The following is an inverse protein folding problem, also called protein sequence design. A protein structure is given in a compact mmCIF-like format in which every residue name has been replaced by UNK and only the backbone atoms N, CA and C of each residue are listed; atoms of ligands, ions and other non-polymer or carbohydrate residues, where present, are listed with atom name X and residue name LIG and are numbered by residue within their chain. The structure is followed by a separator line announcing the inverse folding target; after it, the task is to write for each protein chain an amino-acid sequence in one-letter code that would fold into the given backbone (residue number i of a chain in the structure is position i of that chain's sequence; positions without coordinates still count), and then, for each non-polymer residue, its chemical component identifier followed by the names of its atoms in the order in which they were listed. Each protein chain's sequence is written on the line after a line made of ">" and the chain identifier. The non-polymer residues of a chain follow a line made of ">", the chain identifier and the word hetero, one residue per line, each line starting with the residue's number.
data_IF_791351118469
#
_entry.id   IF_791351118469
#
_cell.length_a   1.000
_cell.length_b   1.000
_cell.length_c   1.000
_cell.angle_alpha   90.00
_cell.angle_beta   90.00
_cell.angle_gamma   90.00
#
_symmetry.space_group_name_H-M   'P 1'
#
loop_
_entity.id
_entity.type
_entity.pdbx_description
1 polymer ?
#
# COMPACT_ATOMS: atom_id res chain seq x y z
N UNK A 1 7.05 15.28 22.61
CA UNK A 1 6.29 14.59 22.25
C UNK A 1 6.55 13.61 21.64
N UNK A 2 6.11 11.73 22.02
CA UNK A 2 6.47 10.86 21.84
C UNK A 2 6.48 10.30 19.83
N UNK A 3 7.64 10.64 19.41
CA UNK A 3 8.16 9.61 18.36
C UNK A 3 7.12 8.22 17.71
N UNK A 4 7.11 7.84 19.08
CA UNK A 4 6.40 6.25 18.70
C UNK A 4 5.29 5.98 18.19
N UNK A 5 4.30 6.57 17.66
CA UNK A 5 2.86 6.53 16.93
C UNK A 5 3.56 6.40 15.40
N UNK A 6 4.31 7.31 14.51
CA UNK A 6 4.97 7.49 13.81
C UNK A 6 5.85 6.28 13.30
N UNK A 7 6.65 6.01 14.14
CA UNK A 7 7.62 4.88 14.04
C UNK A 7 6.88 3.34 13.71
N UNK A 8 5.81 3.52 14.63
CA UNK A 8 5.01 1.81 14.64
C UNK A 8 4.71 1.79 13.26
N UNK A 9 3.95 3.47 12.76
CA UNK A 9 3.47 3.12 11.60
C UNK A 9 4.27 3.13 10.54
N UNK A 10 5.15 3.45 10.40
CA UNK A 10 6.08 3.63 9.48
C UNK A 10 6.91 2.03 9.17
N UNK A 11 6.73 1.13 10.19
CA UNK A 11 7.75 0.09 10.49
C UNK A 11 6.24 -0.89 9.69
N UNK A 12 5.01 -0.30 9.96
CA UNK A 12 3.77 -1.59 9.96
C UNK A 12 3.89 -1.40 8.45
N UNK A 13 3.80 -0.35 7.24
CA UNK A 13 3.90 -0.09 6.14
C UNK A 13 5.24 -0.42 5.31
N UNK A 14 6.50 -0.46 6.13
CA UNK A 14 7.58 -1.59 5.65
C UNK A 14 7.28 -2.87 5.22
N UNK A 15 6.66 -3.35 6.88
CA UNK A 15 6.58 -4.60 6.68
C UNK A 15 5.65 -5.16 5.38
N UNK A 16 4.53 -4.59 5.40
CA UNK A 16 3.70 -4.50 4.61
C UNK A 16 4.11 -4.93 2.95
N UNK A 17 4.93 -4.12 2.49
CA UNK A 17 5.41 -3.31 1.42
C UNK A 17 6.52 -4.69 1.12
N UNK A 18 7.09 -5.14 2.15
CA UNK A 18 7.99 -6.27 1.45
C UNK A 18 7.28 -7.59 1.53
N UNK A 19 6.47 -7.87 2.38
CA UNK A 19 5.63 -9.59 2.24
C UNK A 19 5.03 -9.04 0.46
N UNK A 20 4.23 -7.85 0.02
CA UNK A 20 3.59 -7.37 -1.06
C UNK A 20 4.46 -8.19 -2.14
N UNK A 21 5.95 -7.24 -1.86
CA UNK A 21 7.00 -7.64 -3.25
C UNK A 21 7.58 -8.96 -2.73
N UNK A 22 7.25 -9.62 -1.76
CA UNK A 22 7.71 -11.23 -1.66
C UNK A 22 6.69 -12.00 -2.41
N UNK A 23 5.45 -11.71 -2.12
CA UNK A 23 4.29 -12.73 -3.08
C UNK A 23 4.43 -12.48 -4.16
N UNK A 24 4.55 -11.11 -4.78
CA UNK A 24 4.63 -10.85 -6.03
C UNK A 24 5.51 -11.66 -6.81
N UNK A 25 6.97 -11.73 -6.06
CA UNK A 25 8.26 -12.42 -6.66
C UNK A 25 7.94 -13.96 -6.47
N UNK A 26 7.57 -14.30 -5.39
CA UNK A 26 6.91 -15.36 -5.20
C UNK A 26 5.87 -16.40 -6.43
N UNK A 27 5.22 -15.31 -6.95
CA UNK A 27 4.12 -15.76 -7.60
C UNK A 27 4.81 -15.41 -9.39
N UNK A 28 5.66 -15.35 -9.42
CA UNK A 28 6.47 -15.24 -10.73
C UNK A 28 6.84 -13.79 -11.49
N UNK A 29 6.61 -12.86 -11.27
CA UNK A 29 6.53 -11.76 -12.02
C UNK A 29 5.92 -11.45 -12.82
N UNK A 30 4.52 -11.36 -12.81
CA UNK A 30 3.59 -11.60 -14.10
C UNK A 30 4.09 -10.24 -14.76
N UNK A 31 4.60 -8.93 -14.45
CA UNK A 31 4.98 -8.07 -15.81
C UNK A 31 6.10 -7.79 -16.29
N UNK A 32 6.94 -8.96 -15.79
CA UNK A 32 8.56 -8.43 -15.85
C UNK A 32 8.76 -8.34 -17.35
N UNK A 33 7.98 -9.03 -18.45
CA UNK A 33 8.36 -9.22 -19.92
C UNK A 33 7.32 -7.42 -20.54
N UNK A 34 6.52 -6.62 -19.58
CA UNK A 34 5.32 -6.06 -20.18
C UNK A 34 6.40 -4.92 -20.05
N UNK A 35 6.31 -3.68 -21.35
CA UNK A 35 7.39 -2.79 -21.74
C UNK A 35 6.67 -1.55 -20.49
N UNK A 36 7.92 -0.43 -20.49
CA UNK A 36 7.13 0.92 -19.32
C UNK A 36 5.68 1.21 -19.38
N UNK A 37 5.80 1.78 -21.14
CA UNK A 37 4.84 2.48 -21.90
C UNK A 37 3.21 1.10 -21.05
N UNK A 38 3.28 0.21 -21.12
CA UNK A 38 2.38 -0.55 -21.27
C UNK A 38 2.19 -1.04 -19.69
N UNK A 39 3.37 -0.72 -18.55
CA UNK A 39 3.12 -0.64 -17.20
C UNK A 39 2.57 0.50 -16.49
N UNK A 40 2.90 1.73 -17.66
CA UNK A 40 2.01 2.78 -17.37
C UNK A 40 1.18 2.70 -17.24
N UNK A 41 0.29 2.34 -18.69
CA UNK A 41 -1.47 2.10 -18.91
C UNK A 41 -2.06 1.34 -17.73
N UNK A 42 -1.39 0.36 -17.51
CA UNK A 42 -1.39 -0.82 -16.24
C UNK A 42 -1.90 -0.04 -14.91
N UNK A 43 -0.75 0.66 -14.51
CA UNK A 43 -1.17 1.39 -13.31
C UNK A 43 -2.09 2.36 -13.35
N UNK A 44 -2.38 3.74 -13.94
CA UNK A 44 -3.34 4.13 -14.83
C UNK A 44 -4.93 3.73 -14.28
N UNK A 45 -4.79 2.44 -15.35
CA UNK A 45 -6.15 1.78 -15.50
C UNK A 45 -6.00 0.90 -13.59
N UNK A 46 -5.21 0.63 -13.00
CA UNK A 46 -5.56 -0.19 -11.94
C UNK A 46 -6.11 0.37 -10.25
N UNK A 47 -5.55 2.24 -10.51
CA UNK A 47 -5.97 3.23 -10.17
C UNK A 47 -7.20 4.08 -10.17
N UNK A 48 -7.77 4.04 -11.65
CA UNK A 48 -9.22 4.19 -11.62
C UNK A 48 -9.90 3.20 -11.03
N UNK A 49 -9.51 2.21 -11.20
CA UNK A 49 -10.34 0.58 -10.72
C UNK A 49 -10.23 1.50 -9.20
N UNK A 50 -9.49 1.03 -8.15
CA UNK A 50 -9.51 1.51 -7.03
C UNK A 50 -10.55 2.65 -6.63
N UNK A 51 -9.81 4.05 -7.53
CA UNK A 51 -10.85 4.72 -7.58
C UNK A 51 -12.59 4.42 -7.40
N UNK A 52 -12.50 4.02 -7.70
CA UNK A 52 -14.23 3.46 -8.23
C UNK A 52 -14.73 2.58 -6.78
N UNK A 53 -13.85 1.80 -6.44
CA UNK A 53 -14.22 1.31 -5.10
C UNK A 53 -12.67 1.32 -3.66
N UNK A 54 -13.00 2.64 -3.13
CA UNK A 54 -11.86 3.28 -2.36
C UNK A 54 -10.99 2.14 -1.78
N UNK A 55 -12.41 1.55 -0.76
CA UNK A 55 -11.98 0.97 0.34
C UNK A 55 -11.37 -0.69 0.36
N UNK A 56 -11.28 -0.85 -1.18
CA UNK A 56 -10.37 -2.35 -1.62
C UNK A 56 -9.42 -2.34 -2.80
N UNK A 57 -8.63 -2.21 -2.93
CA UNK A 57 -7.19 -1.58 -2.98
C UNK A 57 -7.21 -2.75 -4.27
N UNK A 58 -6.82 -2.87 -5.72
CA UNK A 58 -6.83 -3.42 -6.37
C UNK A 58 -6.09 -4.56 -6.23
N UNK A 59 -5.35 -5.95 -6.42
CA UNK A 59 -4.52 -6.44 -5.64
C UNK A 59 -3.42 -6.61 -7.07
N UNK A 60 -3.58 -6.45 -7.94
CA UNK A 60 -2.92 -6.12 -9.75
C UNK A 60 -2.27 -5.20 -9.28
N UNK A 61 -2.59 -3.88 -8.89
CA UNK A 61 -2.26 -2.42 -8.61
C UNK A 61 -0.82 -2.89 -8.00
N UNK A 62 -0.82 -3.16 -7.03
CA UNK A 62 0.23 -3.72 -5.71
C UNK A 62 1.38 -4.57 -6.50
N UNK A 63 1.28 -5.83 -7.85
CA UNK A 63 1.57 -6.19 -8.65
C UNK A 63 2.63 -4.94 -9.49
N UNK A 64 1.85 -4.26 -10.20
CA UNK A 64 1.94 -3.41 -11.13
C UNK A 64 2.99 -2.27 -9.99
N UNK A 65 3.10 -1.72 -8.75
CA UNK A 65 4.03 -0.74 -8.00
C UNK A 65 5.29 -1.99 -7.51
N UNK A 66 5.20 -3.37 -7.42
CA UNK A 66 6.55 -3.81 -7.14
C UNK A 66 7.19 -4.10 -8.48
N UNK A 67 6.65 -4.21 -9.29
CA UNK A 67 7.40 -4.18 -10.78
C UNK A 67 7.82 -2.74 -11.30
N UNK A 68 7.53 -1.46 -10.80
CA UNK A 68 8.04 -0.18 -10.92
C UNK A 68 9.55 -0.53 -9.92
N UNK A 69 9.31 -0.57 -8.98
CA UNK A 69 10.41 -0.75 -7.62
C UNK A 69 11.39 -1.62 -7.94
N UNK A 70 11.07 -3.21 -8.65
CA UNK A 70 12.27 -4.12 -8.59
C UNK A 70 12.71 -3.46 -9.80
N UNK A 71 12.30 -2.60 -11.01
CA UNK A 71 13.05 -2.06 -12.11
C UNK A 71 13.84 -0.85 -11.86
N UNK A 72 13.78 -0.60 -10.31
CA UNK A 72 14.21 0.60 -10.39
C UNK A 72 13.59 2.02 -11.00
N UNK A 73 12.34 1.87 -11.21
CA UNK A 73 11.45 3.12 -11.86
C UNK A 73 10.85 3.53 -10.81
N UNK A 74 10.17 5.13 -11.25
CA UNK A 74 9.57 5.59 -10.20
C UNK A 74 8.29 5.54 -10.62
N UNK A 75 7.23 4.93 -10.17
CA UNK A 75 6.14 5.16 -10.31
C UNK A 75 5.20 6.55 -11.12
N UNK A 76 4.41 6.51 -11.82
CA UNK A 76 3.72 7.50 -12.60
C UNK A 76 2.64 8.27 -11.93
N UNK A 77 2.95 8.63 -10.56
CA UNK A 77 2.16 8.84 -9.58
C UNK A 77 1.26 10.07 -10.20
N UNK A 78 2.12 11.31 -10.54
CA UNK A 78 1.73 12.75 -11.63
C UNK A 78 0.07 12.53 -12.39
N UNK A 79 -0.09 11.21 -12.89
CA UNK A 79 -0.99 11.04 -14.10
C UNK A 79 -2.20 10.24 -13.31
N UNK A 80 -1.55 9.76 -11.84
CA UNK A 80 -3.28 9.55 -11.11
C UNK A 80 -3.29 10.46 -9.89
N UNK A 81 -2.91 11.71 -9.67
CA UNK A 81 -3.23 12.65 -8.66
C UNK A 81 -4.27 12.95 -8.36
N UNK A 82 -5.31 12.77 -9.73
CA UNK A 82 -6.33 13.52 -9.10
C UNK A 82 -7.79 11.88 -8.55
N UNK A 83 -7.08 11.18 -8.93
CA UNK A 83 -7.55 9.68 -8.34
C UNK A 83 -7.11 9.47 -6.84
N UNK A 84 -5.83 9.69 -6.98
CA UNK A 84 -4.86 9.69 -5.22
C UNK A 84 -5.76 10.33 -4.19
N UNK A 85 -6.19 11.76 -4.95
CA UNK A 85 -7.09 12.41 -3.63
C UNK A 85 -8.28 12.35 -3.48
N UNK A 86 -9.00 11.93 -4.41
CA UNK A 86 -10.61 11.25 -4.17
C UNK A 86 -10.32 9.71 -3.69
N UNK A 87 -9.48 8.90 -3.78
CA UNK A 87 -9.17 7.64 -2.81
C UNK A 87 -8.79 7.93 -1.54
N UNK A 88 -8.12 8.87 -0.86
CA UNK A 88 -7.35 9.32 0.32
C UNK A 88 -8.48 10.50 0.88
N UNK A 89 -9.76 10.78 -0.02
CA UNK A 89 -10.74 11.77 0.70
C UNK A 89 -11.44 10.38 0.90
N UNK A 90 -12.05 9.45 0.47
CA UNK A 90 -12.86 8.42 0.80
C UNK A 90 -12.08 7.40 1.69
N UNK A 91 -11.16 7.13 2.36
CA UNK A 91 -10.41 6.39 3.08
C UNK A 91 -10.24 7.17 4.48
N UNK A 92 -10.25 8.84 3.99
CA UNK A 92 -10.17 9.53 5.17
C UNK A 92 -11.68 9.66 6.05
N UNK A 93 -12.43 9.71 4.89
CA UNK A 93 -14.18 9.98 5.57
C UNK A 93 -14.58 8.51 6.28
N UNK A 94 -14.00 7.54 5.67
CA UNK A 94 -14.39 6.14 6.08
C UNK A 94 -13.68 6.07 7.53
N UNK A 95 -12.64 5.97 7.84
CA UNK A 95 -11.75 6.21 9.14
C UNK A 95 -12.23 7.26 9.78
N UNK A 96 -12.54 8.35 9.31
CA UNK A 96 -13.43 9.40 10.24
C UNK A 96 -14.35 9.07 11.46
N UNK A 97 -15.31 7.99 10.37
CA UNK A 97 -16.44 7.51 10.96
C UNK A 97 -16.15 6.53 11.28
N UNK A 98 -15.35 5.46 12.06
CA UNK A 98 -14.76 4.52 12.53
C UNK A 98 -15.44 4.96 13.96
N UNK A 99 -16.21 4.16 14.45
CA UNK A 99 -16.13 4.11 16.50
C UNK A 99 -14.84 3.85 16.79
N UNK A 100 -15.32 4.62 18.41
CA UNK A 100 -13.39 4.59 19.09
C UNK A 100 -12.88 3.61 19.34
N UNK A 101 -14.01 2.21 19.83
CA UNK A 101 -13.25 0.70 19.94
C UNK A 101 -12.61 0.32 18.72
N UNK A 102 -12.82 0.78 17.60
CA UNK A 102 -12.29 0.09 15.95
C UNK A 102 -11.12 0.97 15.82
N UNK A 103 -11.31 2.27 16.48
CA UNK A 103 -9.86 2.89 16.41
C UNK A 103 -8.85 2.47 17.11
N UNK A 104 -9.08 2.72 18.22
CA UNK A 104 -8.33 1.67 19.77
C UNK A 104 -7.35 -0.18 19.38
N UNK A 105 -8.76 -0.66 18.45
CA UNK A 105 -8.09 -1.72 18.02
C UNK A 105 -7.13 -2.08 16.92
N UNK A 106 -7.55 -1.20 15.86
CA UNK A 106 -6.55 -0.99 14.65
C UNK A 106 -5.48 -0.64 15.07
N UNK A 107 -5.26 0.67 16.56
CA UNK A 107 -3.80 1.22 17.30
C UNK A 107 -3.50 0.22 17.82
N UNK A 108 -3.69 -0.82 18.60
CA UNK A 108 -3.27 -1.84 18.94
C UNK A 108 -2.59 -3.22 18.48
N UNK A 109 -3.75 -3.33 17.21
CA UNK A 109 -2.82 -4.30 16.05
C UNK A 109 -1.53 -4.06 15.56
N UNK A 110 -1.17 -2.56 15.29
CA UNK A 110 -0.15 -2.13 14.87
C UNK A 110 0.43 -1.82 16.07
N UNK A 111 0.60 -1.49 17.13
CA UNK A 111 1.82 -2.07 18.07
C UNK A 111 2.34 -3.33 18.59
N UNK A 112 1.05 -4.44 18.63
CA UNK A 112 1.38 -6.09 18.46
C UNK A 112 2.41 -6.59 17.17
N UNK A 113 1.91 -6.00 16.19
CA UNK A 113 2.73 -6.22 15.38
C UNK A 113 4.01 -5.36 15.27
N UNK A 114 4.35 -4.56 15.41
CA UNK A 114 5.84 -3.81 15.75
C UNK A 114 6.29 -4.80 16.58
N UNK A 115 5.49 -4.57 17.94
CA UNK A 115 6.26 -5.30 19.00
C UNK A 115 6.81 -7.26 18.38
N UNK A 116 6.02 -8.15 17.93
CA UNK A 116 6.07 -9.02 17.02
C UNK A 116 7.72 -9.14 16.43
N UNK A 117 7.49 -8.01 15.07
CA UNK A 117 8.45 -8.19 14.69
C UNK A 117 9.93 -7.32 15.18
N UNK A 118 9.98 -6.64 16.28
CA UNK A 118 11.06 -6.38 16.49
C UNK A 118 11.90 -7.59 17.58
N UNK A 119 11.05 -8.77 18.24
CA UNK A 119 11.33 -9.69 19.01
C UNK A 119 11.94 -10.87 18.48
N UNK A 120 11.34 -10.81 16.83
CA UNK A 120 11.97 -11.56 16.18
C UNK A 120 13.35 -11.71 15.51
N UNK A 121 13.78 -9.97 15.75
CA UNK A 121 15.08 -9.71 14.92
C UNK A 121 15.81 -9.69 16.29
N UNK A 122 16.31 -10.60 17.48
CA UNK A 122 16.83 -10.86 18.11
C UNK A 122 17.50 -12.03 18.32
#
# INVERSE_FOLDING_TARGET
>A
MSDSPKIVAHHAMASDELELMRAYVQNGRRWRRVLESELRSLFILHFAEWEAAPLTKPVQLNDVICEYKLRGLAPPYDDVKDDLNAITKAIAAAVANLPADEHDRINQSLIDDFVMSTKNKQ
#
